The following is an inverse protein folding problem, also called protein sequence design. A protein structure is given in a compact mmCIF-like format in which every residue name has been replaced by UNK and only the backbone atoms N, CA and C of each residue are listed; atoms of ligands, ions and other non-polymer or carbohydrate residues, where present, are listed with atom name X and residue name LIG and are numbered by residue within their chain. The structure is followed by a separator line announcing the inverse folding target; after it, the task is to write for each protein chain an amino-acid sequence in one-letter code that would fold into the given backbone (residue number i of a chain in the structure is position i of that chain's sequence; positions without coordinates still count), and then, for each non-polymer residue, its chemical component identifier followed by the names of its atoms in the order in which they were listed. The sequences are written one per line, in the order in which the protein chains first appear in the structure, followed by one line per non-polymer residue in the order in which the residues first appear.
data_IF_197463662701
#
_entry.id   IF_197463662701
#
_cell.length_a   1.000
_cell.length_b   1.000
_cell.length_c   1.000
_cell.angle_alpha   90.00
_cell.angle_beta   90.00
_cell.angle_gamma   90.00
#
_symmetry.space_group_name_H-M   'P 1'
#
loop_
_entity.id
_entity.type
_entity.pdbx_description
1 polymer ?
#
# COMPACT_ATOMS: atom_id res chain seq x y z
N UNK A 1 -2.39 -10.23 0.28
CA UNK A 1 -3.04 -8.82 0.81
C UNK A 1 -2.75 -8.20 2.45
N UNK A 2 -2.39 -7.52 2.70
CA UNK A 2 -2.32 -6.70 4.15
C UNK A 2 -3.50 -5.89 4.42
N UNK A 3 -3.70 -5.46 5.76
CA UNK A 3 -4.74 -4.62 6.15
C UNK A 3 -4.12 -3.91 7.15
N UNK A 4 -4.17 -2.67 7.35
CA UNK A 4 -3.19 -1.58 8.22
C UNK A 4 -4.23 -0.30 8.57
N UNK A 5 -4.24 -0.39 9.74
CA UNK A 5 -4.45 1.29 10.12
C UNK A 5 -3.31 1.98 10.01
N UNK A 6 -3.46 3.35 9.51
CA UNK A 6 -2.20 4.54 9.11
C UNK A 6 -2.65 5.27 10.64
N UNK A 7 -1.26 5.20 11.60
CA UNK A 7 -1.42 5.97 13.29
C UNK A 7 -1.19 6.99 12.77
N UNK A 8 -1.30 8.03 13.63
CA UNK A 8 -0.58 9.60 13.14
C UNK A 8 0.59 9.68 12.90
N UNK A 9 1.52 9.08 13.63
CA UNK A 9 3.10 8.98 13.37
C UNK A 9 3.18 8.67 12.50
N UNK A 10 2.66 8.21 11.18
CA UNK A 10 2.87 8.49 9.92
C UNK A 10 2.49 9.58 9.34
N UNK A 11 1.50 10.57 9.68
CA UNK A 11 1.33 12.02 9.65
C UNK A 11 2.59 12.72 9.32
N UNK A 12 3.21 13.02 7.55
CA UNK A 12 4.40 13.59 7.31
C UNK A 12 4.17 15.27 6.62
N UNK A 13 2.87 15.87 5.86
CA UNK A 13 2.53 16.54 5.89
C UNK A 13 1.23 17.38 6.63
N UNK A 14 0.68 18.83 6.00
CA UNK A 14 0.42 19.33 7.32
C UNK A 14 -1.35 19.17 6.75
N UNK A 15 -2.04 19.13 7.32
CA UNK A 15 -3.63 18.41 7.55
C UNK A 15 -3.65 16.22 7.51
N UNK A 16 -2.67 16.18 8.34
CA UNK A 16 -2.71 14.69 8.44
C UNK A 16 -2.29 13.77 7.12
N UNK A 17 -1.81 14.65 6.21
CA UNK A 17 -1.45 13.72 5.07
C UNK A 17 -0.06 12.74 5.09
N UNK A 18 -0.03 12.11 4.93
CA UNK A 18 0.91 10.98 4.66
C UNK A 18 1.48 11.17 3.45
N UNK A 19 2.89 10.86 3.29
CA UNK A 19 3.75 11.03 2.16
C UNK A 19 3.70 9.21 1.46
N UNK A 20 3.53 9.83 0.03
CA UNK A 20 4.04 8.47 -0.83
C UNK A 20 4.59 7.04 -0.29
N UNK A 21 5.73 7.64 0.06
CA UNK A 21 6.79 6.56 0.44
C UNK A 21 6.22 5.50 1.51
N UNK A 22 5.53 5.79 1.91
CA UNK A 22 4.74 5.16 3.30
C UNK A 22 4.06 4.00 2.14
N UNK A 23 3.40 4.17 1.00
CA UNK A 23 2.86 3.37 0.39
C UNK A 23 3.26 2.34 -0.55
N UNK A 24 4.57 2.95 -0.82
CA UNK A 24 5.35 1.89 -1.35
C UNK A 24 6.37 1.13 -0.31
N UNK A 25 6.68 1.58 1.13
CA UNK A 25 6.89 1.00 1.72
C UNK A 25 5.83 -0.44 1.93
N UNK A 26 4.82 -0.37 2.20
CA UNK A 26 3.67 -1.33 2.08
C UNK A 26 4.00 -2.33 0.50
N UNK A 27 4.24 -1.69 -0.48
CA UNK A 27 4.07 -2.59 -1.44
C UNK A 27 5.26 -3.50 -1.38
N UNK A 28 6.99 -2.98 -0.96
CA UNK A 28 7.86 -4.01 -0.14
C UNK A 28 7.38 -5.04 0.25
N UNK A 29 6.23 -4.78 1.37
CA UNK A 29 6.10 -5.93 2.60
C UNK A 29 5.33 -7.09 1.75
N UNK A 30 4.01 -6.47 0.67
CA UNK A 30 3.44 -7.30 0.15
C UNK A 30 4.20 -8.39 -0.80
N UNK A 31 5.08 -7.64 -1.43
CA UNK A 31 6.34 -8.55 -2.43
C UNK A 31 6.83 -8.95 -1.99
N UNK A 32 7.28 -8.81 -0.80
CA UNK A 32 8.25 -9.94 0.01
C UNK A 32 7.38 -10.97 0.80
N UNK A 33 6.17 -10.66 1.44
CA UNK A 33 5.18 -12.15 1.21
C UNK A 33 4.51 -12.57 0.28
N UNK A 34 4.61 -12.31 -1.01
CA UNK A 34 4.40 -13.21 -1.94
C UNK A 34 5.24 -13.87 -2.68
N UNK A 35 7.00 -13.26 -2.35
CA UNK A 35 8.13 -13.91 -2.62
C UNK A 35 8.36 -14.91 -1.85
N UNK A 36 8.11 -15.13 -0.46
CA UNK A 36 8.71 -16.07 0.29
C UNK A 36 7.31 -17.13 0.28
N UNK A 37 6.49 -16.83 -0.87
CA UNK A 37 5.39 -17.79 -0.60
C UNK A 37 5.43 -18.57 -1.84
N UNK A 38 6.12 -17.87 -2.91
CA UNK A 38 6.51 -18.32 -4.55
C UNK A 38 7.58 -19.19 -4.66
N UNK A 39 8.25 -18.22 -3.86
CA UNK A 39 10.20 -18.81 -4.17
C UNK A 39 10.97 -19.49 -3.07
N UNK A 40 9.82 -19.22 -1.71
CA UNK A 40 10.45 -19.37 -0.78
C UNK A 40 11.43 -18.64 0.19
N UNK A 41 11.98 -17.69 -0.20
CA UNK A 41 12.94 -15.83 -0.36
C UNK A 41 12.18 -14.94 -0.21
N UNK A 42 12.92 -13.62 0.44
CA UNK A 42 12.21 -12.93 0.75
C UNK A 42 12.17 -11.61 -0.75
N UNK A 43 13.17 -12.01 -1.42
CA UNK A 43 13.41 -11.45 -3.07
C UNK A 43 13.89 -9.92 -2.65
N UNK A 44 14.80 -9.65 -3.44
CA UNK A 44 14.79 -8.31 -3.60
C UNK A 44 14.81 -7.54 -4.61
N UNK A 45 14.15 -5.87 -4.20
CA UNK A 45 12.91 -5.49 -4.93
C UNK A 45 14.07 -4.63 -5.91
N UNK A 46 14.09 -4.70 -7.16
CA UNK A 46 15.05 -4.07 -7.87
C UNK A 46 14.59 -2.83 -8.91
N UNK A 47 13.05 -2.21 -8.53
CA UNK A 47 12.96 -1.34 -9.03
C UNK A 47 11.11 -1.24 -9.38
N UNK A 48 10.83 -0.10 -9.78
CA UNK A 48 9.52 0.36 -9.65
C UNK A 48 8.69 0.60 -11.16
N UNK A 49 7.83 0.42 -11.56
CA UNK A 49 7.17 1.10 -12.90
C UNK A 49 6.48 1.77 -12.84
N UNK A 50 5.69 3.19 -13.53
CA UNK A 50 4.51 3.05 -13.42
C UNK A 50 3.26 3.59 -12.52
N UNK A 51 4.45 4.23 -10.60
CA UNK A 51 4.25 4.43 -9.68
C UNK A 51 3.11 5.44 -10.28
N UNK A 52 1.76 5.63 -9.80
CA UNK A 52 0.64 6.60 -9.64
C UNK A 52 0.13 6.66 -8.51
N UNK A 53 -0.11 8.44 -7.75
CA UNK A 53 -0.31 8.29 -6.83
C UNK A 53 -1.64 8.96 -6.95
N UNK A 54 -3.12 8.65 -6.95
CA UNK A 54 -4.35 8.66 -7.29
C UNK A 54 -4.88 9.57 -6.57
N UNK A 55 -5.10 8.85 -4.88
CA UNK A 55 -5.93 9.63 -4.04
C UNK A 55 -4.78 9.93 -2.63
N UNK A 56 -5.02 10.88 -1.81
CA UNK A 56 -4.25 10.75 -0.90
C UNK A 56 -4.47 9.66 0.20
N UNK A 57 -3.29 9.44 0.91
CA UNK A 57 -3.40 8.75 2.09
C UNK A 57 -3.70 9.36 3.31
N UNK A 58 -3.95 9.42 4.28
CA UNK A 58 -4.22 10.33 5.70
C UNK A 58 -3.89 9.44 6.94
N UNK A 59 -3.52 10.22 8.17
CA UNK A 59 -3.38 9.14 9.63
C UNK A 59 -4.92 9.16 9.60
N UNK A 60 -5.87 8.34 10.48
CA UNK A 60 -6.57 7.62 10.88
C UNK A 60 -7.22 6.72 9.75
N UNK A 61 -6.82 6.98 8.21
CA UNK A 61 -7.09 5.88 7.46
C UNK A 61 -7.16 3.92 7.75
N UNK A 62 -8.01 3.54 7.32
CA UNK A 62 -7.90 2.11 7.23
C UNK A 62 -7.22 1.56 5.66
N UNK A 63 -6.42 0.90 5.45
CA UNK A 63 -5.40 1.17 4.12
C UNK A 63 -5.78 -0.83 3.94
N UNK A 64 -5.64 -1.21 2.37
CA UNK A 64 -5.56 -2.83 2.14
C UNK A 64 -4.54 -2.48 1.08
N UNK A 65 -3.86 -3.23 1.30
CA UNK A 65 -2.31 -3.05 -0.29
C UNK A 65 -2.28 -4.83 -0.91
N UNK A 66 -2.38 -4.53 -1.59
CA UNK A 66 -2.06 -6.16 -2.70
C UNK A 66 -0.74 -6.08 -3.22
N UNK A 67 -0.39 -6.84 -3.66
CA UNK A 67 0.99 -7.52 -5.46
C UNK A 67 0.05 -8.66 -5.52
N UNK A 68 0.03 -8.60 -7.01
CA UNK A 68 -0.04 -9.82 -8.01
C UNK A 68 0.69 -10.15 -8.97
N UNK A 69 1.29 -11.38 -9.03
CA UNK A 69 2.36 -11.79 -10.05
C UNK A 69 1.81 -11.89 -11.34
N UNK A 70 2.06 -10.98 -12.37
CA UNK A 70 2.05 -10.51 -13.56
C UNK A 70 2.93 -11.36 -14.42
N UNK A 71 3.85 -11.96 -14.13
CA UNK A 71 4.90 -12.48 -14.92
C UNK A 71 6.33 -13.25 -14.25
N UNK A 72 6.61 -14.40 -14.49
CA UNK A 72 7.74 -14.87 -13.73
C UNK A 72 8.93 -15.45 -14.91
N UNK A 73 10.47 -14.39 -14.94
CA UNK A 73 11.67 -15.25 -15.52
C UNK A 73 12.17 -16.14 -14.76
N UNK A 74 13.24 -16.19 -15.45
CA UNK A 74 14.01 -17.19 -14.67
C UNK A 74 14.55 -16.53 -13.26
N UNK A 75 14.61 -15.33 -13.00
CA UNK A 75 15.27 -14.51 -11.37
C UNK A 75 14.51 -13.26 -11.47
N UNK A 76 13.49 -12.78 -12.06
CA UNK A 76 12.68 -12.03 -12.07
C UNK A 76 11.28 -12.21 -11.79
N UNK A 77 10.79 -11.46 -11.05
CA UNK A 77 9.20 -11.55 -10.74
C UNK A 77 8.61 -10.11 -10.98
N UNK A 78 7.89 -9.89 -11.91
CA UNK A 78 6.77 -8.71 -12.15
C UNK A 78 5.47 -8.31 -11.47
N UNK A 79 5.43 -7.54 -10.74
CA UNK A 79 4.30 -8.14 -9.88
C UNK A 79 3.37 -6.25 -9.50
N UNK A 80 2.02 -6.41 -10.02
CA UNK A 80 1.15 -5.31 -10.15
C UNK A 80 0.61 -5.15 -8.87
N UNK A 81 0.70 -3.85 -8.00
CA UNK A 81 0.28 -3.37 -6.80
C UNK A 81 -0.44 -2.30 -6.74
N UNK A 82 -1.40 -2.46 -5.52
CA UNK A 82 -1.96 -1.67 -5.29
C UNK A 82 -2.42 -1.15 -3.72
N UNK A 83 -2.62 0.07 -3.35
CA UNK A 83 -3.27 0.55 -2.28
C UNK A 83 -4.68 1.00 -1.85
N UNK A 84 -5.74 0.80 -1.55
CA UNK A 84 -7.03 1.14 -1.26
C UNK A 84 -7.19 1.36 0.20
N UNK A 85 -7.61 2.65 0.07
CA UNK A 85 -8.32 3.38 1.34
C UNK A 85 -9.63 2.68 1.83
N UNK A 86 -10.12 1.78 2.89
CA UNK A 86 -11.05 0.90 3.19
C UNK A 86 -12.09 1.94 4.10
N UNK A 87 -11.53 2.79 4.86
CA UNK A 87 -12.43 3.04 6.32
C UNK A 87 -11.54 4.44 6.24
N UNK A 88 -12.00 5.65 6.88
CA UNK A 88 -11.13 6.93 6.83
C UNK A 88 -11.61 7.91 8.14
N UNK A 89 -11.05 8.12 9.14
CA UNK A 89 -11.47 9.22 10.53
C UNK A 89 -12.40 10.44 9.64
N UNK A 90 -13.17 10.47 10.18
CA UNK A 90 -14.46 11.71 9.42
C UNK A 90 -15.11 12.31 10.83
N UNK A 91 -14.29 13.21 11.67
CA UNK A 91 -13.68 13.56 12.81
C UNK A 91 -14.87 14.73 12.54
N UNK A 92 -16.03 15.04 14.12
CA UNK A 92 -17.11 15.88 13.98
C UNK A 92 -16.58 16.70 15.23
N UNK A 93 -16.92 17.95 15.78
CA UNK A 93 -17.14 18.35 16.94
C UNK A 93 -17.88 17.73 18.07
N UNK A 94 -19.00 17.37 17.66
CA UNK A 94 -19.87 16.23 18.52
C UNK A 94 -19.28 14.98 18.73
N UNK A 95 -18.28 14.58 17.55
CA UNK A 95 -18.34 12.75 17.76
C UNK A 95 -16.15 12.96 16.90
N UNK A 96 -15.51 13.34 18.02
CA UNK A 96 -13.92 13.52 17.54
C UNK A 96 -13.44 12.13 17.42
N UNK A 97 -14.15 11.09 17.55
CA UNK A 97 -13.83 9.71 17.25
C UNK A 97 -14.64 9.18 15.98
N UNK A 98 -15.20 9.77 15.29
CA UNK A 98 -16.02 9.40 13.96
C UNK A 98 -15.43 8.91 13.04
N UNK A 99 -15.68 7.89 12.32
CA UNK A 99 -15.20 7.56 10.94
C UNK A 99 -16.38 6.74 9.76
N UNK A 100 -15.83 6.47 8.71
CA UNK A 100 -16.72 6.06 7.86
C UNK A 100 -16.05 4.89 7.23
N UNK A 101 -16.54 3.70 6.51
CA UNK A 101 -16.64 2.75 5.79
C UNK A 101 -16.30 3.49 5.13
N UNK A 102 -15.15 3.24 3.31
CA UNK A 102 -15.64 3.39 1.95
C UNK A 102 -15.72 2.53 1.19
N UNK A 103 -17.21 2.33 0.40
CA UNK A 103 -17.73 1.59 -0.32
C UNK A 103 -18.29 2.63 -1.74
N UNK A 104 -17.51 2.65 -2.79
CA UNK A 104 -16.52 1.55 -3.35
C UNK A 104 -14.88 2.19 -2.46
N UNK A 105 -14.03 1.06 -1.93
CA UNK A 105 -12.87 1.86 -1.32
C UNK A 105 -12.35 2.62 -1.98
N UNK A 106 -11.34 3.48 -1.87
CA UNK A 106 -10.68 4.64 -2.34
C UNK A 106 -9.43 4.02 -2.93
N UNK A 107 -9.01 4.08 -4.25
CA UNK A 107 -7.68 3.74 -4.72
C UNK A 107 -6.75 4.49 -5.00
N UNK A 108 -5.96 4.20 -3.69
CA UNK A 108 -4.67 5.71 -3.49
C UNK A 108 -3.76 5.76 -4.07
N UNK A 109 -2.95 4.21 -4.35
CA UNK A 109 -2.20 3.87 -5.10
C UNK A 109 -1.99 3.20 -5.57
N UNK A 110 -1.42 2.85 -7.03
CA UNK A 110 -0.89 1.66 -7.91
C UNK A 110 0.91 2.04 -8.56
N UNK A 111 1.04 0.37 -8.57
CA UNK A 111 2.67 0.58 -9.12
C UNK A 111 2.16 -0.53 -9.95
N UNK A 112 3.74 -0.68 -10.92
CA UNK A 112 4.23 -1.72 -11.23
C UNK A 112 5.13 -2.47 -10.82
N UNK A 113 6.16 -3.22 -10.55
CA UNK A 113 7.47 -3.46 -10.04
C UNK A 113 7.90 -4.88 -10.32
N UNK A 114 9.59 -5.00 -10.11
CA UNK A 114 10.14 -6.27 -10.00
C UNK A 114 10.60 -6.67 -8.59
N UNK A 115 10.71 -7.35 -7.92
CA UNK A 115 11.95 -8.03 -7.44
C UNK A 115 12.60 -8.91 -7.99
N UNK A 116 13.55 -9.39 -7.54
CA UNK A 116 15.27 -10.56 -7.96
C UNK A 116 15.03 -11.63 -6.78
N UNK A 117 14.81 -13.00 -7.25
CA UNK A 117 15.23 -14.18 -6.67
C UNK A 117 16.56 -14.88 -6.75
N UNK A 118 17.15 -15.30 -5.81
CA UNK A 118 18.82 -15.70 -5.57
C UNK A 118 19.03 -16.64 -6.94
#
# INVERSE_FOLDING_TARGET
MHRRYVPFSHAHYAGNLVDGAYGLGLFGDVATDLSITLDGDEALFAGYEDVQFLAPVRAGDVVEVGAELVHAGTRSRRMRFWLHVVARGAPTADRPGAATVLDPAVVATTATGTVVVP
#
